data_IF_561609610300
#
_entry.id   IF_561609610300
#
_cell.length_a   1.000
_cell.length_b   1.000
_cell.length_c   1.000
_cell.angle_alpha   90.00
_cell.angle_beta   90.00
_cell.angle_gamma   90.00
#
_symmetry.space_group_name_H-M   'P 1'
#
loop_
_entity.id
_entity.type
_entity.pdbx_description
1 polymer ?
#
# COMPACT_ATOMS: atom_id res chain seq x y z
N UNK A 1 -24.09 12.05 -19.45
CA UNK A 1 -22.42 12.11 -19.99
C UNK A 1 -21.38 13.27 -19.72
N UNK A 2 -21.85 14.09 -19.12
CA UNK A 2 -20.58 15.12 -18.64
C UNK A 2 -20.36 14.93 -17.12
N UNK A 3 -21.57 14.87 -16.16
CA UNK A 3 -21.48 14.53 -15.01
C UNK A 3 -20.85 13.21 -14.42
N UNK A 4 -20.95 12.11 -15.66
CA UNK A 4 -20.55 11.25 -14.92
C UNK A 4 -18.98 10.61 -14.78
N UNK A 5 -18.05 11.35 -16.03
CA UNK A 5 -16.74 11.68 -16.26
C UNK A 5 -16.26 12.02 -14.73
N UNK A 6 -16.91 13.48 -14.51
CA UNK A 6 -16.41 13.82 -13.58
C UNK A 6 -16.33 13.44 -12.25
N UNK A 7 -17.40 13.48 -12.00
CA UNK A 7 -18.15 12.27 -10.61
C UNK A 7 -17.11 11.01 -10.75
N UNK A 8 -17.16 10.06 -11.35
CA UNK A 8 -15.82 9.02 -11.32
C UNK A 8 -14.65 9.42 -11.33
N UNK A 9 -14.01 10.66 -11.82
CA UNK A 9 -12.53 11.12 -11.85
C UNK A 9 -12.84 11.65 -10.30
N UNK A 10 -13.55 12.72 -9.69
CA UNK A 10 -13.75 13.01 -7.96
C UNK A 10 -13.49 12.00 -7.29
N UNK A 11 -14.66 10.85 -7.51
CA UNK A 11 -14.50 9.57 -6.65
C UNK A 11 -13.12 8.77 -6.76
N UNK A 12 -12.74 8.57 -7.77
CA UNK A 12 -11.18 8.21 -8.04
C UNK A 12 -10.48 8.58 -7.07
N UNK A 13 -10.36 10.45 -7.26
CA UNK A 13 -9.41 10.87 -6.54
C UNK A 13 -9.69 10.84 -4.88
N UNK A 14 -11.11 10.71 -4.24
CA UNK A 14 -11.29 11.09 -2.98
C UNK A 14 -10.81 9.58 -2.16
N UNK A 15 -11.20 8.16 -3.31
CA UNK A 15 -10.61 6.70 -3.00
C UNK A 15 -9.12 6.76 -2.67
N UNK A 16 -8.67 7.37 -3.49
CA UNK A 16 -6.88 7.03 -3.63
C UNK A 16 -6.97 7.90 -2.32
N UNK A 17 -7.37 8.98 -2.23
CA UNK A 17 -6.63 10.17 -0.92
C UNK A 17 -7.23 9.28 0.49
N UNK A 18 -7.55 8.58 0.32
CA UNK A 18 -8.84 7.91 1.66
C UNK A 18 -7.30 6.97 1.69
N UNK A 19 -7.40 6.00 0.60
CA UNK A 19 -5.78 5.44 0.44
C UNK A 19 -4.49 5.66 1.13
N UNK A 20 -4.36 6.39 0.41
CA UNK A 20 -3.08 7.34 1.45
C UNK A 20 -2.86 7.65 2.80
N UNK A 21 -4.02 8.09 3.52
CA UNK A 21 -4.83 8.74 4.46
C UNK A 21 -4.40 7.49 5.81
N UNK A 22 -5.24 6.40 4.72
CA UNK A 22 -4.83 4.68 5.82
C UNK A 22 -3.72 4.27 5.93
N UNK A 23 -2.77 4.40 4.94
CA UNK A 23 -1.54 3.94 4.51
C UNK A 23 -0.24 5.16 5.27
N UNK A 24 -0.53 6.33 5.58
CA UNK A 24 0.32 6.94 6.67
C UNK A 24 -0.29 6.84 7.80
N UNK A 25 -1.37 6.39 8.39
CA UNK A 25 -1.79 6.11 9.74
C UNK A 25 -1.55 4.65 10.37
N UNK A 26 -0.93 3.80 9.13
CA UNK A 26 -0.79 2.61 9.22
C UNK A 26 -1.92 1.81 9.69
N UNK A 27 -3.44 2.03 9.40
CA UNK A 27 -4.71 1.56 9.02
C UNK A 27 -4.96 0.95 8.18
N UNK A 28 -4.93 -0.31 8.44
CA UNK A 28 -5.10 -1.35 7.22
C UNK A 28 -6.27 -2.24 7.04
N UNK A 29 -7.23 -2.30 7.80
CA UNK A 29 -8.06 -2.42 7.98
C UNK A 29 -8.75 -2.67 6.62
N UNK A 30 -9.22 -1.28 6.34
CA UNK A 30 -9.97 -0.60 5.06
C UNK A 30 -9.42 -0.72 3.98
N UNK A 31 -7.95 -1.00 3.73
CA UNK A 31 -7.23 -0.97 2.23
C UNK A 31 -7.58 -1.76 1.56
N UNK A 32 -8.23 -3.01 1.68
CA UNK A 32 -8.73 -4.36 0.71
C UNK A 32 -9.74 -3.07 0.14
N UNK A 33 -10.85 -2.93 0.69
CA UNK A 33 -12.15 -2.68 0.14
C UNK A 33 -12.09 -1.58 -0.49
N UNK A 34 -11.00 -0.54 -0.08
CA UNK A 34 -10.54 0.95 -0.23
C UNK A 34 -9.82 0.39 -2.04
N UNK A 35 -9.05 -0.41 -2.31
CA UNK A 35 -8.14 -0.99 -3.34
C UNK A 35 -9.08 -1.49 -4.75
N UNK A 36 -10.65 -1.92 -3.88
CA UNK A 36 -11.28 -2.76 -4.42
C UNK A 36 -12.17 -1.80 -4.90
N UNK A 37 -13.35 -0.74 -4.43
CA UNK A 37 -13.49 0.26 -4.88
C UNK A 37 -12.85 1.16 -6.24
N UNK A 38 -11.48 1.55 -5.63
CA UNK A 38 -10.67 2.21 -6.43
C UNK A 38 -10.75 1.95 -7.88
N UNK A 39 -10.58 0.05 -7.87
CA UNK A 39 -10.77 -0.57 -9.05
C UNK A 39 -12.16 -0.76 -9.97
N UNK A 40 -12.80 -0.77 -9.17
CA UNK A 40 -14.19 -0.50 -9.43
C UNK A 40 -15.12 0.78 -10.58
N UNK A 41 -14.01 1.65 -9.95
CA UNK A 41 -14.02 2.94 -10.69
C UNK A 41 -13.32 2.99 -11.89
N UNK A 42 -12.01 2.30 -11.96
CA UNK A 42 -11.13 2.63 -13.21
C UNK A 42 -11.94 0.93 -14.03
N UNK A 43 -12.59 0.50 -13.90
CA UNK A 43 -13.23 -0.37 -14.53
C UNK A 43 -14.53 0.09 -15.75
N UNK A 44 -15.23 1.40 -14.86
CA UNK A 44 -16.13 2.07 -15.21
C UNK A 44 -15.63 2.75 -15.95
N UNK A 45 -14.64 3.81 -15.24
CA UNK A 45 -13.88 4.76 -16.41
C UNK A 45 -13.68 4.32 -17.89
N UNK A 46 -12.59 2.98 -18.16
CA UNK A 46 -12.32 2.48 -19.35
C UNK A 46 -13.78 2.24 -20.01
N UNK A 47 -14.70 1.72 -19.40
CA UNK A 47 -16.03 1.43 -20.42
C UNK A 47 -16.90 2.79 -20.77
N UNK A 48 -16.38 3.63 -20.37
CA UNK A 48 -17.31 5.15 -20.63
C UNK A 48 -16.49 5.80 -21.85
N UNK A 49 -17.56 5.67 -23.01
CA UNK A 49 -17.28 6.71 -23.96
C UNK A 49 -17.26 8.22 -24.19
N UNK A 50 -15.97 8.43 -23.89
CA UNK A 50 -15.88 9.91 -24.06
C UNK A 50 -14.58 10.80 -24.79
N UNK A 51 -14.40 11.52 -25.25
CA UNK A 51 -13.45 11.89 -25.84
C UNK A 51 -12.13 12.22 -25.18
N UNK A 52 -11.19 12.02 -25.77
CA UNK A 52 -9.57 11.61 -25.40
C UNK A 52 -9.51 13.66 -24.39
N UNK A 53 -9.97 14.03 -25.00
CA UNK A 53 -9.75 15.93 -24.75
C UNK A 53 -10.37 15.96 -23.22
N UNK A 54 -11.35 15.90 -23.26
CA UNK A 54 -12.65 15.48 -21.60
C UNK A 54 -11.79 14.87 -21.27
N UNK A 55 -11.35 13.53 -20.83
CA UNK A 55 -10.77 12.69 -20.27
C UNK A 55 -8.99 13.21 -19.73
N UNK A 56 -8.43 14.22 -20.92
CA UNK A 56 -7.35 14.56 -20.03
C UNK A 56 -7.67 16.21 -19.75
N UNK A 57 -8.44 16.39 -19.61
CA UNK A 57 -9.24 17.91 -18.74
C UNK A 57 -9.67 16.99 -17.67
N UNK A 58 -9.92 16.41 -17.26
CA UNK A 58 -11.16 15.66 -16.25
C UNK A 58 -9.78 15.16 -14.91
N UNK A 59 -8.60 14.70 -15.89
CA UNK A 59 -7.36 13.80 -15.29
C UNK A 59 -6.80 15.05 -14.61
N UNK A 60 -6.63 16.36 -15.64
CA UNK A 60 -5.90 17.26 -14.66
C UNK A 60 -6.73 18.13 -13.60
N UNK A 61 -7.76 18.44 -13.89
CA UNK A 61 -8.85 19.30 -13.09
C UNK A 61 -9.12 18.01 -11.71
N UNK A 62 -8.93 16.72 -11.62
CA UNK A 62 -8.82 15.94 -10.63
C UNK A 62 -7.37 15.59 -10.18
N UNK A 63 -6.49 15.82 -10.85
CA UNK A 63 -5.16 15.60 -10.58
C UNK A 63 -4.50 13.97 -10.35
N UNK A 64 -5.37 13.55 -11.10
CA UNK A 64 -5.19 12.01 -10.86
C UNK A 64 -4.20 10.96 -10.67
N UNK A 65 -3.35 11.79 -11.79
CA UNK A 65 -2.01 11.36 -11.49
C UNK A 65 -0.80 11.80 -10.84
N UNK A 66 -1.05 12.86 -10.01
CA UNK A 66 -0.45 13.23 -9.01
C UNK A 66 -0.36 12.53 -7.89
N UNK A 67 -2.14 12.14 -7.40
CA UNK A 67 -2.45 11.39 -6.45
C UNK A 67 -2.01 10.24 -6.53
N UNK A 68 -1.90 8.99 -7.47
CA UNK A 68 -1.24 7.88 -8.14
C UNK A 68 0.07 7.89 -7.95
N UNK A 69 0.56 9.08 -8.49
CA UNK A 69 2.34 8.74 -7.75
C UNK A 69 2.59 9.05 -6.68
N UNK A 70 1.74 9.63 -5.78
CA UNK A 70 1.63 9.73 -4.25
C UNK A 70 1.43 8.68 -3.69
N UNK A 71 0.45 8.27 -3.89
CA UNK A 71 0.18 6.99 -3.42
C UNK A 71 1.47 5.69 -3.72
N UNK A 72 1.58 5.29 -5.05
CA UNK A 72 2.89 5.03 -5.49
C UNK A 72 3.71 4.84 -4.45
N UNK A 73 4.35 5.88 -4.47
CA UNK A 73 5.36 6.17 -3.51
C UNK A 73 5.29 5.41 -1.94
N UNK A 74 3.86 5.56 -1.34
CA UNK A 74 3.56 5.48 -0.08
C UNK A 74 3.44 4.28 0.32
N UNK A 75 2.82 3.33 -1.22
CA UNK A 75 2.60 2.13 -1.00
C UNK A 75 4.66 1.28 -0.97
N UNK A 76 5.44 2.15 -1.72
CA UNK A 76 6.85 1.28 -1.84
C UNK A 76 7.34 1.43 -0.43
N UNK A 77 7.55 3.00 -0.16
CA UNK A 77 8.00 3.26 1.02
C UNK A 77 7.67 2.32 2.31
N UNK A 78 5.86 2.07 2.45
CA UNK A 78 5.70 1.52 3.61
C UNK A 78 6.01 -0.10 3.34
N UNK A 79 6.51 -0.70 2.13
CA UNK A 79 6.50 -2.20 2.12
C UNK A 79 8.12 -2.32 1.89
N UNK A 80 8.37 -1.00 1.60
CA UNK A 80 10.42 -1.40 2.45
C UNK A 80 10.08 -1.74 3.81
N UNK A 81 10.03 -0.83 4.29
CA UNK A 81 9.97 -0.24 5.95
C UNK A 81 9.34 -1.91 6.62
N UNK A 82 7.85 -2.68 6.08
CA UNK A 82 7.47 -3.94 6.54
C UNK A 82 8.84 -4.61 6.23
N UNK A 83 9.29 -4.86 4.48
CA UNK A 83 10.36 -6.15 4.84
C UNK A 83 11.64 -5.71 5.46
N UNK A 84 11.94 -4.19 5.87
CA UNK A 84 13.23 -4.52 6.73
C UNK A 84 12.58 -5.03 8.50
N UNK A 85 11.32 -4.53 8.81
CA UNK A 85 10.94 -5.21 10.52
C UNK A 85 11.05 -6.60 10.34
N UNK A 86 10.77 -7.42 8.92
CA UNK A 86 10.84 -8.81 9.11
C UNK A 86 12.33 -9.47 8.62
N UNK A 87 13.02 -8.46 7.85
CA UNK A 87 14.45 -9.12 8.30
C UNK A 87 15.00 -8.88 9.59
N UNK A 88 14.85 -7.80 10.11
CA UNK A 88 15.56 -8.07 11.65
C UNK A 88 14.71 -8.85 12.85
N UNK A 89 13.27 -9.44 12.49
CA UNK A 89 12.85 -10.23 13.54
C UNK A 89 13.59 -11.54 12.55
N UNK A 90 13.30 -11.54 11.98
CA UNK A 90 14.53 -12.90 11.21
C UNK A 90 16.04 -12.79 11.60
N UNK A 91 16.44 -12.04 11.79
CA UNK A 91 17.88 -11.77 12.08
C UNK A 91 17.95 -11.93 13.48
N UNK A 92 16.72 -11.74 14.57
CA UNK A 92 17.13 -11.62 15.99
C UNK A 92 16.53 -13.15 16.52
N UNK A 93 15.72 -13.90 15.37
CA UNK A 93 15.68 -15.35 15.80
C UNK A 93 16.79 -15.86 15.59
N UNK A 94 17.54 -15.95 14.65
CA UNK A 94 18.86 -16.61 14.46
C UNK A 94 19.82 -16.20 15.54
N UNK A 95 19.97 -15.10 16.37
CA UNK A 95 20.86 -14.73 17.07
C UNK A 95 20.37 -15.54 18.28
N UNK A 96 19.42 -14.93 18.76
CA UNK A 96 18.19 -16.20 19.94
C UNK A 96 18.86 -17.72 19.63
N UNK A 97 18.86 -17.92 18.64
CA UNK A 97 19.56 -19.80 18.15
C UNK A 97 20.75 -20.21 18.47
N UNK A 98 21.28 -19.26 18.07
CA UNK A 98 22.75 -19.02 18.41
C UNK A 98 22.85 -19.16 19.64
N UNK A 99 22.65 -18.07 20.75
CA UNK A 99 23.01 -18.29 22.14
C UNK A 99 22.53 -19.28 22.84
N UNK A 100 21.36 -20.12 22.63
CA UNK A 100 20.76 -20.91 23.12
C UNK A 100 21.75 -22.22 23.20
N UNK A 101 21.79 -22.42 21.42
CA UNK A 101 22.95 -23.91 21.58
C UNK A 101 24.37 -23.62 22.37
N UNK A 102 24.69 -22.30 22.54
CA UNK A 102 25.77 -22.34 23.56
C UNK A 102 25.99 -22.47 24.73
N UNK A 103 24.71 -21.95 25.45
CA UNK A 103 24.04 -22.29 26.79
C UNK A 103 23.85 -23.87 27.26
N UNK A 104 23.29 -24.40 25.72
CA UNK A 104 22.66 -26.02 25.72
C UNK A 104 24.42 -27.02 26.07
N UNK A 105 25.39 -26.46 24.87
CA UNK A 105 26.14 -27.61 25.42
C UNK A 105 26.85 -26.61 26.87
N UNK A 106 27.27 -25.97 27.10
CA UNK A 106 28.05 -25.86 28.58
C UNK A 106 27.49 -26.51 29.84
N UNK A 107 26.75 -26.49 29.70
CA UNK A 107 25.74 -26.99 31.27
C UNK A 107 25.86 -28.71 31.30
N UNK A 108 25.79 -29.49 30.16
CA UNK A 108 25.90 -30.72 30.27
C UNK A 108 27.59 -31.28 29.75
N UNK A 109 28.10 -30.25 29.90
CA UNK A 109 29.36 -30.62 29.62
C UNK A 109 30.71 -30.00 30.87
N UNK A 110 30.21 -29.66 32.05
CA UNK A 110 29.99 -30.21 33.08
C UNK A 110 30.03 -31.50 33.66
N UNK A 111 31.21 -32.57 33.72
CA UNK A 111 31.18 -33.64 34.87
C UNK A 111 31.12 -33.57 35.94
N UNK A 112 30.50 -33.82 37.15
CA UNK A 112 30.92 -33.71 38.51
C UNK A 112 31.81 -35.05 38.14
#
# INVERSE_FOLDING_TARGET
MKLDLERDMENLRDVTCELIDKLQKNDYDALENLMDERQKLLDNLEKLHCTKERYRDAIDQFQVITFQQKLSKIMAEKKHKLREKIDDISRRKSLTKGYNKHIGASIFSKKI
#
